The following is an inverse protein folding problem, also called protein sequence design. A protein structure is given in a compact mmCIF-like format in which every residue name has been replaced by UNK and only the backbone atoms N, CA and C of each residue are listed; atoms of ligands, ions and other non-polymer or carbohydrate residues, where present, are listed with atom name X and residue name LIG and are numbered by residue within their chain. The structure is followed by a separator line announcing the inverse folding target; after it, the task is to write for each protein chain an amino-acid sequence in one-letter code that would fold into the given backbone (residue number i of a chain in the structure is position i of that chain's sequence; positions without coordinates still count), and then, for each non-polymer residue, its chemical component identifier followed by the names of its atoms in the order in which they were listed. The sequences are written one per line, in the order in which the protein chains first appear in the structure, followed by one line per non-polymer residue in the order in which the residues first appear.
data_IF_897825124172
#
_entry.id   IF_897825124172
#
_cell.length_a   1.000
_cell.length_b   1.000
_cell.length_c   1.000
_cell.angle_alpha   90.00
_cell.angle_beta   90.00
_cell.angle_gamma   90.00
#
_symmetry.space_group_name_H-M   'P 1'
#
loop_
_entity.id
_entity.type
_entity.pdbx_description
1 polymer ?
#
# COMPACT_ATOMS: atom_id res chain seq x y z
N UNK A 1 -12.04 67.99 -26.71
CA UNK A 1 -12.12 67.26 -25.67
C UNK A 1 -12.48 65.86 -25.44
N UNK A 2 -12.65 64.94 -26.12
CA UNK A 2 -13.62 63.42 -25.97
C UNK A 2 -12.85 62.62 -24.61
N UNK A 3 -14.22 62.34 -23.90
CA UNK A 3 -13.44 61.86 -22.45
C UNK A 3 -13.38 60.20 -22.86
N UNK A 4 -12.38 59.25 -22.99
CA UNK A 4 -12.82 57.89 -23.23
C UNK A 4 -12.99 57.13 -22.26
N UNK A 5 -14.20 56.85 -21.91
CA UNK A 5 -14.16 55.75 -20.83
C UNK A 5 -13.82 54.38 -20.86
N UNK A 6 -13.33 54.50 -19.90
CA UNK A 6 -12.12 52.73 -19.87
C UNK A 6 -13.54 51.90 -19.13
N UNK A 7 -14.01 50.98 -19.28
CA UNK A 7 -14.99 49.74 -19.24
C UNK A 7 -14.18 48.64 -18.26
N UNK A 8 -13.92 48.88 -17.44
CA UNK A 8 -13.05 47.96 -16.63
C UNK A 8 -14.18 46.58 -16.41
N UNK A 9 -13.99 45.61 -17.04
CA UNK A 9 -14.20 44.60 -17.29
C UNK A 9 -13.81 43.30 -16.09
N UNK A 10 -15.35 42.69 -15.51
CA UNK A 10 -14.73 42.25 -14.06
C UNK A 10 -14.09 40.79 -14.17
N UNK A 11 -12.93 40.58 -13.99
CA UNK A 11 -12.25 39.09 -14.05
C UNK A 11 -12.55 38.41 -12.97
N UNK A 12 -14.12 37.68 -13.64
CA UNK A 12 -14.94 36.14 -12.59
C UNK A 12 -13.47 35.31 -12.54
N UNK A 13 -12.65 35.18 -10.76
CA UNK A 13 -11.97 34.20 -11.08
C UNK A 13 -13.07 32.87 -10.57
N UNK A 14 -13.46 31.97 -11.48
CA UNK A 14 -13.81 30.29 -11.78
C UNK A 14 -13.53 29.99 -10.85
N UNK A 15 -13.75 29.88 -9.44
CA UNK A 15 -13.06 28.62 -8.71
C UNK A 15 -13.15 27.29 -8.77
N UNK A 16 -12.45 27.12 -9.84
CA UNK A 16 -12.48 24.90 -10.25
C UNK A 16 -12.56 24.05 -8.79
N UNK A 17 -13.26 23.95 -8.16
CA UNK A 17 -13.72 22.95 -7.40
C UNK A 17 -12.60 21.80 -8.02
N UNK A 18 -11.50 21.51 -6.78
CA UNK A 18 -10.37 20.32 -7.32
C UNK A 18 -11.57 18.98 -6.56
N UNK A 19 -11.88 18.05 -7.55
CA UNK A 19 -12.08 17.08 -7.00
C UNK A 19 -11.68 16.44 -6.46
N UNK A 20 -11.48 16.18 -4.63
CA UNK A 20 -11.07 15.66 -3.34
C UNK A 20 -10.96 13.79 -4.42
N UNK A 21 -9.70 13.22 -4.95
CA UNK A 21 -9.39 11.95 -4.87
C UNK A 21 -9.32 11.18 -3.82
N UNK A 22 -10.11 9.74 -3.55
CA UNK A 22 -10.09 8.83 -2.61
C UNK A 22 -8.81 8.02 -2.77
N UNK A 23 -8.20 7.64 -4.21
CA UNK A 23 -6.93 7.29 -4.49
C UNK A 23 -5.92 8.07 -4.82
N UNK A 24 -4.37 8.17 -4.52
CA UNK A 24 -3.25 8.97 -4.54
C UNK A 24 -2.58 8.01 -4.77
N UNK A 25 -1.66 8.19 -6.42
CA UNK A 25 -0.57 7.73 -6.74
C UNK A 25 0.83 8.40 -5.80
N UNK A 26 1.89 7.35 -4.78
CA UNK A 26 2.60 7.79 -4.59
C UNK A 26 4.01 6.61 -4.73
N UNK A 27 5.13 6.96 -4.16
CA UNK A 27 6.23 6.14 -4.41
C UNK A 27 5.99 4.47 -4.45
N UNK A 28 4.85 3.87 -3.07
CA UNK A 28 5.00 2.64 -2.60
C UNK A 28 3.04 2.65 -3.77
N UNK A 29 3.02 2.79 -4.70
CA UNK A 29 1.82 2.36 -5.28
C UNK A 29 0.67 3.81 -5.13
N UNK A 30 -0.60 2.84 -6.04
CA UNK A 30 -1.74 3.80 -5.64
C UNK A 30 -2.26 2.98 -4.01
N UNK A 31 -2.68 4.46 -3.45
CA UNK A 31 -3.31 4.22 -1.41
C UNK A 31 -4.47 4.97 -1.78
N UNK A 32 -5.05 4.40 -0.94
CA UNK A 32 -6.64 5.24 -0.75
C UNK A 32 -5.78 6.27 0.55
N UNK A 33 -6.50 7.76 0.44
CA UNK A 33 -6.47 8.85 1.12
C UNK A 33 -8.07 9.30 1.80
N UNK A 34 -7.30 9.95 2.49
CA UNK A 34 -8.47 11.13 3.30
C UNK A 34 -8.80 12.36 2.34
N UNK A 35 -9.60 13.21 2.82
CA UNK A 35 -9.92 14.61 1.82
C UNK A 35 -8.76 15.20 1.77
N UNK A 36 -7.54 15.02 3.22
CA UNK A 36 -6.44 15.82 2.55
C UNK A 36 -5.11 15.45 1.81
N UNK A 37 -5.76 14.41 1.20
CA UNK A 37 -4.68 13.76 0.84
C UNK A 37 -3.83 12.97 1.77
N UNK A 38 -3.96 12.84 2.42
CA UNK A 38 -3.04 11.71 3.64
C UNK A 38 -3.42 10.35 3.65
N UNK A 39 -2.29 9.46 3.17
CA UNK A 39 -2.59 8.21 2.95
C UNK A 39 -3.35 7.28 4.39
N UNK A 40 -3.89 6.31 3.91
CA UNK A 40 -4.81 5.47 5.01
C UNK A 40 -4.25 4.17 5.21
N UNK A 41 -4.33 3.70 6.30
CA UNK A 41 -3.64 2.32 6.39
C UNK A 41 -5.01 1.52 7.10
N UNK A 42 -4.65 -0.38 7.38
CA UNK A 42 -5.34 -0.45 8.06
C UNK A 42 -4.43 -0.63 9.49
N UNK A 43 -4.77 -1.69 10.66
CA UNK A 43 -4.23 -2.51 11.90
C UNK A 43 -4.32 -3.97 11.40
N UNK A 44 -2.92 -4.48 11.40
CA UNK A 44 -3.02 -5.89 11.41
C UNK A 44 -3.76 -6.63 12.51
N UNK A 45 -4.02 -5.82 14.05
CA UNK A 45 -4.35 -6.67 14.99
C UNK A 45 -6.01 -6.50 15.30
N UNK A 46 -6.93 -5.55 14.50
CA UNK A 46 -7.89 -5.65 14.13
C UNK A 46 -8.58 -6.86 13.70
N UNK A 47 -9.78 -7.60 14.29
CA UNK A 47 -10.62 -8.68 14.16
C UNK A 47 -11.46 -7.34 12.30
N UNK A 48 -11.77 -8.60 12.03
CA UNK A 48 -12.91 -7.96 10.59
C UNK A 48 -14.37 -7.24 11.38
N UNK A 49 -14.60 -5.90 11.24
CA UNK A 49 -15.83 -5.28 11.24
C UNK A 49 -15.19 -4.65 13.07
N UNK A 50 -13.82 -4.61 13.28
CA UNK A 50 -14.11 -3.95 14.69
C UNK A 50 -12.34 -3.45 15.00
N UNK A 51 -12.45 -2.53 15.65
CA UNK A 51 -11.02 -1.75 15.70
C UNK A 51 -10.60 -1.94 17.22
N UNK A 52 -9.39 -2.57 17.72
CA UNK A 52 -9.02 -2.57 18.71
C UNK A 52 -8.49 -1.09 19.49
N UNK A 53 -7.80 -0.28 18.63
CA UNK A 53 -7.09 0.72 18.82
C UNK A 53 -7.96 1.81 19.09
N UNK A 54 -7.53 1.97 20.51
CA UNK A 54 -8.35 2.78 21.45
C UNK A 54 -6.63 3.48 22.16
N UNK A 55 -7.15 4.62 22.90
CA UNK A 55 -6.82 5.96 23.84
C UNK A 55 -5.04 5.86 23.66
N UNK A 56 -4.08 5.78 23.28
CA UNK A 56 -2.52 6.09 23.08
C UNK A 56 -2.75 5.86 21.82
N UNK A 57 -3.34 4.54 21.63
CA UNK A 57 -3.15 3.73 20.06
C UNK A 57 -4.02 5.27 19.24
N UNK A 58 -4.88 5.21 19.36
CA UNK A 58 -5.93 6.21 18.52
C UNK A 58 -5.27 7.77 18.23
N UNK A 59 -4.28 8.07 19.44
CA UNK A 59 -3.89 8.93 19.63
C UNK A 59 -3.01 9.36 17.97
N UNK A 60 -1.98 8.13 18.51
CA UNK A 60 -0.97 7.81 17.22
C UNK A 60 -1.44 7.29 15.88
N UNK A 61 -2.72 6.63 15.99
CA UNK A 61 -2.98 6.29 14.71
C UNK A 61 -4.52 6.88 14.57
N UNK A 62 -4.89 8.17 13.94
CA UNK A 62 -6.04 8.74 14.30
C UNK A 62 -6.64 7.57 13.46
N UNK A 63 -8.33 7.44 14.07
CA UNK A 63 -9.06 6.88 13.13
C UNK A 63 -9.67 7.24 12.29
N UNK A 64 -10.10 7.35 11.11
CA UNK A 64 -10.94 7.91 10.03
C UNK A 64 -12.58 8.00 10.55
N UNK A 65 -12.57 8.87 10.43
CA UNK A 65 -14.23 8.97 11.64
C UNK A 65 -14.81 9.31 9.98
N UNK A 66 -16.17 8.37 10.34
CA UNK A 66 -17.36 8.27 9.25
C UNK A 66 -18.42 9.75 9.36
N UNK A 67 -17.25 10.50 9.40
CA UNK A 67 -17.77 12.16 9.66
C UNK A 67 -18.37 12.59 8.19
N UNK A 68 -19.20 13.74 7.96
CA UNK A 68 -19.21 14.25 7.10
C UNK A 68 -18.33 14.97 5.24
N UNK A 69 -16.96 14.94 6.36
CA UNK A 69 -16.28 15.66 5.27
C UNK A 69 -15.48 14.22 4.36
N UNK A 70 -15.30 13.09 4.89
CA UNK A 70 -15.08 12.07 4.55
C UNK A 70 -16.05 11.19 3.55
N UNK A 71 -17.79 11.19 3.88
CA UNK A 71 -18.65 11.03 3.46
C UNK A 71 -18.96 10.70 1.96
N UNK A 72 -18.15 11.68 1.02
CA UNK A 72 -18.23 11.92 0.00
C UNK A 72 -17.22 11.32 -1.13
N UNK A 73 -16.65 10.66 -0.20
CA UNK A 73 -15.46 10.44 -0.81
C UNK A 73 -15.53 8.19 -0.64
N UNK A 74 -16.09 7.89 0.67
CA UNK A 74 -16.62 6.55 0.53
C UNK A 74 -17.78 5.84 0.21
N UNK A 75 -18.88 6.92 0.30
CA UNK A 75 -20.37 6.03 0.55
C UNK A 75 -20.05 5.33 -1.14
N UNK A 76 -19.78 5.57 -2.01
CA UNK A 76 -20.43 5.33 -3.47
C UNK A 76 -19.70 4.20 -3.80
N UNK A 77 -18.56 3.65 -3.16
CA UNK A 77 -17.61 2.43 -3.34
C UNK A 77 -18.04 0.81 -1.97
N UNK A 78 -18.11 0.17 -3.41
CA UNK A 78 -18.48 -0.95 -2.26
C UNK A 78 -17.64 -1.87 -2.10
N UNK A 79 -16.58 -1.51 -1.50
CA UNK A 79 -15.22 -1.80 -0.74
C UNK A 79 -15.34 -1.62 0.51
N UNK A 80 -15.87 -0.13 0.82
CA UNK A 80 -15.68 0.32 2.03
C UNK A 80 -17.43 0.23 2.81
N UNK A 81 -17.16 0.55 4.11
CA UNK A 81 -18.41 0.44 5.35
C UNK A 81 -18.24 1.20 6.45
N UNK A 82 -18.66 1.15 7.26
CA UNK A 82 -18.68 1.55 8.71
C UNK A 82 -18.56 0.49 9.69
N UNK A 83 -17.60 0.77 10.58
CA UNK A 83 -17.86 0.33 11.81
C UNK A 83 -18.68 1.02 13.01
N UNK A 84 -18.88 0.55 14.37
CA UNK A 84 -19.25 1.14 15.52
C UNK A 84 -18.08 0.40 16.39
N UNK A 85 -17.29 1.84 16.82
CA UNK A 85 -15.82 1.63 17.65
C UNK A 85 -16.37 1.41 19.16
N UNK A 86 -15.70 0.97 20.13
CA UNK A 86 -16.47 0.75 21.36
C UNK A 86 -16.72 1.92 22.48
N UNK A 87 -16.09 3.30 21.79
CA UNK A 87 -16.97 4.33 22.15
C UNK A 87 -18.24 5.13 21.57
N UNK A 88 -18.54 4.02 20.45
CA UNK A 88 -19.90 4.33 20.01
C UNK A 88 -19.83 5.69 18.97
N UNK A 89 -18.38 6.03 18.23
CA UNK A 89 -17.79 6.87 16.83
C UNK A 89 -17.80 5.70 16.37
N UNK A 90 -18.69 5.85 14.70
CA UNK A 90 -18.45 5.35 13.56
C UNK A 90 -17.31 5.54 12.90
N UNK A 91 -16.23 4.75 12.28
CA UNK A 91 -15.11 4.65 11.67
C UNK A 91 -15.15 3.83 10.44
N UNK A 92 -14.69 4.48 9.23
CA UNK A 92 -14.57 3.70 8.02
C UNK A 92 -14.05 2.90 7.93
N UNK A 93 -14.09 1.76 7.07
CA UNK A 93 -13.29 0.62 7.07
C UNK A 93 -13.25 -0.38 5.65
N UNK A 94 -12.42 -0.64 5.43
CA UNK A 94 -11.82 -1.27 3.63
C UNK A 94 -12.00 -2.60 3.74
N UNK A 95 -12.67 -3.22 3.22
CA UNK A 95 -12.85 -4.65 3.30
C UNK A 95 -13.04 -5.25 4.73
N UNK A 96 -13.75 -4.22 5.58
CA UNK A 96 -14.32 -4.77 7.00
C UNK A 96 -12.54 -4.38 7.76
N UNK A 97 -11.85 -4.20 7.37
CA UNK A 97 -10.58 -2.92 8.09
C UNK A 97 -10.79 -1.88 8.22
N UNK A 98 -10.75 -1.56 9.81
CA UNK A 98 -10.97 -0.32 10.12
C UNK A 98 -9.64 0.77 9.52
N UNK A 99 -10.26 1.30 9.02
CA UNK A 99 -9.00 2.86 8.58
C UNK A 99 -8.42 3.73 9.21
N UNK A 100 -7.45 3.88 9.41
CA UNK A 100 -6.17 5.20 10.16
C UNK A 100 -5.84 5.82 9.31
N UNK A 101 -5.37 7.09 9.75
CA UNK A 101 -4.19 8.19 9.15
C UNK A 101 -3.28 7.57 10.41
N UNK A 102 -1.88 8.11 10.01
CA UNK A 102 -0.74 8.13 10.77
C UNK A 102 -0.19 9.60 11.41
N UNK A 103 -0.47 9.58 12.31
CA UNK A 103 -0.10 11.15 13.08
C UNK A 103 1.21 12.04 12.57
N UNK A 104 2.03 11.20 11.94
CA UNK A 104 3.27 11.98 11.69
C UNK A 104 2.90 11.90 10.04
N UNK A 105 2.25 11.65 9.45
CA UNK A 105 2.05 11.97 8.38
C UNK A 105 0.86 13.63 7.52
N UNK A 106 1.61 14.39 7.05
CA UNK A 106 1.17 15.94 6.92
C UNK A 106 1.23 16.25 6.02
N UNK A 107 2.02 15.78 4.83
CA UNK A 107 1.74 16.12 3.55
C UNK A 107 0.78 14.99 2.44
N UNK A 108 -0.09 15.50 1.89
CA UNK A 108 -1.00 14.64 0.95
C UNK A 108 0.08 13.39 0.09
N UNK A 109 -0.07 11.92 0.36
CA UNK A 109 0.86 11.03 -0.22
C UNK A 109 1.99 10.38 0.66
N UNK A 110 2.12 11.26 1.68
CA UNK A 110 3.19 10.74 2.88
C UNK A 110 2.84 9.39 3.30
N UNK A 111 3.73 8.50 3.38
CA UNK A 111 3.38 7.04 4.18
C UNK A 111 4.15 6.89 4.93
N UNK A 112 4.60 7.82 6.23
CA UNK A 112 5.64 7.12 6.87
C UNK A 112 5.41 6.08 8.20
N UNK A 113 3.95 6.16 8.00
CA UNK A 113 3.39 5.09 8.95
C UNK A 113 3.72 3.29 8.03
N UNK A 114 4.11 3.38 7.29
CA UNK A 114 3.61 2.11 6.30
C UNK A 114 4.42 1.05 7.15
N UNK A 115 4.02 -0.11 7.38
CA UNK A 115 4.67 -1.21 7.82
C UNK A 115 5.29 -1.16 9.73
N UNK A 116 5.17 -0.11 9.81
CA UNK A 116 5.33 0.36 11.49
C UNK A 116 5.28 -0.96 12.21
N UNK A 117 5.79 -1.68 13.18
CA UNK A 117 6.06 -2.92 13.57
C UNK A 117 5.43 -4.04 12.73
N UNK A 118 5.47 -4.31 11.41
CA UNK A 118 4.99 -5.02 10.26
C UNK A 118 3.41 -5.52 10.35
N UNK A 119 3.12 -4.17 11.61
CA UNK A 119 1.11 -4.16 11.77
C UNK A 119 0.42 -3.37 11.20
N UNK A 120 0.98 -2.67 10.69
CA UNK A 120 -0.05 -1.02 9.81
C UNK A 120 0.51 -1.06 8.42
N UNK A 121 -0.52 -2.05 7.49
CA UNK A 121 -0.31 -2.22 6.30
C UNK A 121 -1.13 -0.89 5.70
N UNK A 122 -0.60 -0.39 4.56
CA UNK A 122 -1.33 0.63 4.21
C UNK A 122 -2.71 0.39 3.24
N UNK A 123 -3.20 1.16 3.03
CA UNK A 123 -4.49 0.76 2.37
C UNK A 123 -4.30 1.05 0.40
N UNK A 124 -4.12 -0.22 0.32
CA UNK A 124 -4.12 -0.04 -1.05
C UNK A 124 -4.90 0.34 -1.90
N UNK A 125 -4.85 0.78 -3.05
CA UNK A 125 -6.57 1.20 -4.09
C UNK A 125 -6.07 0.21 -5.13
N UNK A 126 -4.96 -0.56 -4.79
CA UNK A 126 -4.33 -1.53 -6.53
C UNK A 126 -4.21 -2.95 -6.27
N UNK A 127 -3.63 -3.39 -7.11
CA UNK A 127 -3.79 -5.28 -6.36
C UNK A 127 -3.07 -5.72 -6.10
N UNK A 128 -1.66 -5.35 -5.50
CA UNK A 128 -0.52 -5.21 -4.82
C UNK A 128 -1.03 -5.99 -3.62
N UNK A 129 -0.81 -7.44 -2.99
CA UNK A 129 -0.56 -7.74 -1.89
C UNK A 129 0.08 -7.85 -1.03
N UNK A 130 1.79 -7.28 -1.65
CA UNK A 130 2.78 -7.41 -1.10
C UNK A 130 2.49 -5.73 0.09
N UNK A 131 3.58 -6.23 1.07
CA UNK A 131 3.56 -5.22 2.43
C UNK A 131 4.93 -4.45 2.43
N UNK A 132 4.88 -3.34 2.95
CA UNK A 132 6.15 -2.93 4.05
C UNK A 132 6.48 -3.60 4.77
N UNK A 133 7.55 -3.22 5.48
CA UNK A 133 8.05 -3.83 7.25
C UNK A 133 8.79 -3.04 7.16
N UNK A 134 8.55 -2.04 8.24
CA UNK A 134 9.13 -1.10 9.21
C UNK A 134 10.17 -1.80 10.68
N UNK A 135 11.71 -1.94 10.80
CA UNK A 135 11.82 -2.61 11.77
C UNK A 135 12.42 -1.04 12.75
N UNK A 136 11.84 0.07 12.55
CA UNK A 136 12.48 1.51 12.91
C UNK A 136 13.98 1.48 12.63
N UNK A 137 14.43 0.80 11.69
CA UNK A 137 16.03 1.16 11.03
C UNK A 137 15.79 1.26 9.86
N UNK A 138 15.26 0.42 8.97
CA UNK A 138 15.34 0.18 7.49
C UNK A 138 13.75 -0.16 7.19
N UNK A 139 13.20 0.46 6.30
CA UNK A 139 11.47 -0.32 5.33
C UNK A 139 12.31 -1.29 4.12
N UNK A 140 11.48 -2.50 3.89
CA UNK A 140 11.25 -3.00 3.29
C UNK A 140 10.10 -3.76 2.71
N UNK A 141 10.19 -4.66 1.64
CA UNK A 141 8.80 -5.27 1.36
C UNK A 141 9.31 -6.82 1.91
N UNK A 142 8.15 -7.27 2.05
CA UNK A 142 7.49 -8.37 2.67
C UNK A 142 6.31 -9.03 1.89
N UNK A 143 6.23 -10.19 2.56
CA UNK A 143 4.75 -11.06 1.64
C UNK A 143 3.45 -10.78 2.88
N UNK A 144 2.55 -11.24 2.60
CA UNK A 144 1.27 -11.42 3.59
C UNK A 144 1.63 -11.82 5.02
N UNK A 145 2.87 -12.99 5.61
CA UNK A 145 3.42 -13.59 6.28
C UNK A 145 4.30 -12.42 6.83
N UNK A 146 4.60 -11.20 6.53
CA UNK A 146 6.22 -10.48 6.99
C UNK A 146 7.18 -11.76 6.71
N UNK A 147 7.17 -12.21 5.70
CA UNK A 147 8.67 -12.58 5.12
C UNK A 147 9.28 -11.65 4.46
N UNK A 148 10.48 -11.59 4.79
CA UNK A 148 10.96 -10.47 3.99
C UNK A 148 11.08 -11.10 2.55
N UNK A 149 11.82 -10.01 1.71
CA UNK A 149 11.55 -9.92 0.04
C UNK A 149 12.95 -10.07 -0.23
N UNK A 150 13.51 -10.50 -1.31
CA UNK A 150 14.95 -10.22 -2.29
C UNK A 150 14.82 -10.77 -3.73
N UNK A 151 15.46 -9.73 -3.98
CA UNK A 151 16.05 -9.66 -5.52
C UNK A 151 17.49 -10.49 -5.73
N UNK A 152 17.38 -10.99 -7.06
CA UNK A 152 18.63 -11.96 -7.46
C UNK A 152 19.32 -10.89 -8.40
N UNK A 153 20.98 -10.93 -8.32
CA UNK A 153 21.30 -10.07 -9.84
C UNK A 153 21.26 -11.14 -10.51
N UNK A 154 21.32 -12.38 -10.81
CA UNK A 154 21.35 -13.14 -11.95
C UNK A 154 19.70 -13.31 -12.50
N UNK A 155 18.96 -12.58 -12.45
CA UNK A 155 17.59 -12.71 -13.08
C UNK A 155 17.52 -11.37 -13.85
N UNK A 156 17.43 -11.50 -15.51
CA UNK A 156 17.52 -10.33 -16.31
C UNK A 156 15.93 -10.05 -16.78
N UNK A 157 15.93 -9.18 -17.26
CA UNK A 157 14.29 -8.29 -18.29
C UNK A 157 13.55 -9.31 -17.21
N UNK A 158 13.19 -9.37 -15.87
CA UNK A 158 12.32 -9.85 -15.67
C UNK A 158 11.54 -11.00 -15.43
N UNK A 159 12.71 -12.03 -16.03
CA UNK A 159 12.92 -13.67 -16.10
C UNK A 159 13.86 -13.92 -14.86
N UNK A 160 13.11 -14.99 -14.11
CA UNK A 160 14.00 -15.53 -13.07
C UNK A 160 14.96 -16.54 -13.29
N UNK A 161 15.72 -16.79 -12.88
CA UNK A 161 17.02 -17.95 -13.39
C UNK A 161 17.26 -18.69 -12.15
N UNK A 162 16.15 -18.57 -11.49
CA UNK A 162 16.08 -19.60 -10.19
C UNK A 162 14.73 -20.29 -10.27
N UNK A 163 15.33 -21.64 -10.71
CA UNK A 163 14.82 -22.90 -10.58
C UNK A 163 15.51 -24.35 -9.77
N UNK A 164 14.55 -25.13 -9.40
CA UNK A 164 15.48 -26.15 -8.74
C UNK A 164 15.88 -26.14 -7.55
N UNK A 165 17.02 -26.74 -6.84
CA UNK A 165 17.26 -26.36 -5.86
C UNK A 165 17.40 -24.61 -5.66
N UNK A 166 17.87 -23.54 -6.16
CA UNK A 166 18.14 -22.76 -6.20
C UNK A 166 16.25 -22.15 -5.82
N UNK A 167 15.56 -22.26 -6.39
CA UNK A 167 13.77 -22.43 -5.62
C UNK A 167 13.76 -23.09 -4.46
N UNK A 168 14.49 -23.87 -4.45
CA UNK A 168 14.07 -24.74 -2.83
C UNK A 168 14.62 -23.99 -1.88
N UNK A 169 16.47 -23.26 -1.64
CA UNK A 169 16.39 -21.91 -1.20
C UNK A 169 16.36 -20.82 -1.29
N UNK A 170 15.64 -20.25 -2.16
CA UNK A 170 15.14 -19.15 -2.55
C UNK A 170 13.76 -19.37 -2.88
N UNK A 171 12.47 -19.84 -2.16
CA UNK A 171 11.72 -20.06 -2.72
C UNK A 171 10.66 -18.64 -3.37
N UNK A 172 10.04 -18.85 -5.06
CA UNK A 172 9.58 -17.42 -5.32
C UNK A 172 8.41 -17.16 -4.72
N UNK A 173 8.72 -15.74 -4.18
CA UNK A 173 7.03 -15.41 -4.13
C UNK A 173 5.80 -14.87 -4.99
N UNK A 174 4.85 -15.82 -4.88
CA UNK A 174 4.06 -16.05 -6.20
C UNK A 174 2.50 -15.48 -5.58
N UNK A 175 2.01 -15.02 -6.54
CA UNK A 175 0.93 -14.32 -6.86
C UNK A 175 -0.40 -15.36 -6.45
N UNK A 176 -1.17 -15.14 -5.74
CA UNK A 176 -2.10 -15.69 -5.30
C UNK A 176 -3.04 -16.24 -6.19
N UNK A 177 -3.44 -17.61 -5.93
CA UNK A 177 -4.49 -17.82 -7.94
C UNK A 177 -5.77 -16.80 -7.20
N UNK A 178 -6.35 -16.74 -6.12
CA UNK A 178 -7.34 -15.84 -6.02
C UNK A 178 -7.34 -14.76 -6.27
N UNK A 179 -5.92 -13.60 -6.60
CA UNK A 179 -6.11 -12.99 -7.79
C UNK A 179 -5.74 -12.75 -9.12
N UNK A 180 -5.25 -13.91 -9.33
CA UNK A 180 -5.23 -14.12 -10.52
C UNK A 180 -6.73 -14.49 -11.34
N UNK A 181 -7.63 -14.97 -10.59
CA UNK A 181 -9.30 -14.94 -11.10
C UNK A 181 -9.11 -14.22 -11.53
N UNK A 182 -9.39 -12.28 -11.69
CA UNK A 182 -9.67 -11.34 -11.92
C UNK A 182 -9.52 -11.59 -13.39
N UNK A 183 -8.47 -12.26 -13.42
CA UNK A 183 -7.43 -11.73 -15.14
C UNK A 183 -6.58 -11.26 -14.88
N UNK A 184 -5.00 -12.05 -15.29
CA UNK A 184 -4.23 -11.08 -15.25
C UNK A 184 -3.90 -9.27 -15.73
N UNK A 185 -4.34 -9.27 -17.03
CA UNK A 185 -4.08 -8.06 -17.46
C UNK A 185 -4.98 -7.20 -16.86
N UNK A 186 -6.19 -7.47 -16.06
CA UNK A 186 -7.01 -6.66 -15.34
C UNK A 186 -6.58 -6.62 -13.97
N UNK A 187 -5.36 -7.22 -13.21
CA UNK A 187 -4.48 -6.43 -12.54
C UNK A 187 -4.04 -5.10 -12.46
N UNK A 188 -4.60 -3.90 -11.72
CA UNK A 188 -4.00 -2.87 -11.45
C UNK A 188 -2.22 -3.12 -10.71
N UNK A 189 -1.08 -3.02 -11.24
CA UNK A 189 -0.09 -2.97 -10.34
C UNK A 189 0.53 -1.57 -10.48
N UNK A 190 0.75 -1.18 -9.38
CA UNK A 190 1.18 0.69 -9.78
C UNK A 190 2.40 0.77 -8.64
N UNK A 191 3.38 1.69 -8.51
CA UNK A 191 4.09 1.80 -7.78
C UNK A 191 5.25 0.54 -8.02
N UNK A 192 6.30 0.21 -9.26
CA UNK A 192 7.22 -0.35 -9.28
C UNK A 192 6.89 -2.16 -9.33
N UNK A 193 5.74 -2.00 -8.52
CA UNK A 193 5.04 -3.26 -8.57
C UNK A 193 5.00 -4.30 -10.13
N UNK A 194 4.97 -5.65 -9.92
CA UNK A 194 4.78 -5.94 -11.79
C UNK A 194 4.41 -7.49 -11.47
N UNK A 195 4.44 -8.50 -12.51
CA UNK A 195 4.31 -10.15 -12.43
C UNK A 195 5.23 -10.65 -13.22
N UNK A 196 5.98 -11.49 -13.00
CA UNK A 196 6.37 -12.56 -14.60
C UNK A 196 5.92 -13.90 -14.05
N UNK A 197 5.80 -14.46 -15.49
CA UNK A 197 5.11 -16.20 -15.86
C UNK A 197 6.45 -16.64 -15.54
N UNK A 198 6.45 -17.56 -14.77
CA UNK A 198 7.33 -18.62 -14.52
C UNK A 198 6.97 -19.93 -15.82
N UNK A 199 7.93 -20.69 -15.66
CA UNK A 199 8.17 -21.79 -16.38
C UNK A 199 6.84 -22.49 -16.34
N UNK A 200 6.31 -23.05 -15.21
CA UNK A 200 4.98 -23.65 -15.38
C UNK A 200 3.70 -23.27 -15.08
N UNK A 201 3.37 -21.55 -16.09
CA UNK A 201 2.58 -21.24 -15.72
C UNK A 201 2.33 -20.11 -14.99
N UNK A 202 2.54 -20.49 -13.45
CA UNK A 202 2.31 -19.56 -12.40
C UNK A 202 3.35 -18.05 -12.54
N UNK A 203 2.49 -17.04 -11.57
CA UNK A 203 2.77 -16.08 -11.24
C UNK A 203 3.65 -15.70 -10.21
N UNK A 204 4.89 -14.83 -10.63
CA UNK A 204 5.57 -14.45 -9.32
C UNK A 204 5.91 -13.09 -9.03
N UNK A 205 6.04 -12.25 -8.63
CA UNK A 205 5.75 -10.90 -7.91
C UNK A 205 6.89 -10.45 -8.36
N UNK A 206 7.30 -9.15 -8.79
CA UNK A 206 8.39 -8.58 -9.50
C UNK A 206 8.44 -7.30 -8.68
N UNK A 207 9.05 -6.81 -8.49
CA UNK A 207 9.48 -5.20 -8.21
C UNK A 207 10.82 -4.30 -9.06
N UNK A 208 10.35 -3.62 -9.62
CA UNK A 208 11.09 -2.53 -10.65
C UNK A 208 11.76 -3.25 -11.54
N UNK A 209 10.87 -4.45 -11.99
CA UNK A 209 11.63 -5.50 -13.11
C UNK A 209 12.35 -6.89 -12.68
N UNK A 210 11.97 -7.07 -11.51
CA UNK A 210 13.03 -8.19 -10.45
C UNK A 210 11.98 -8.68 -9.58
N UNK A 211 12.25 -9.87 -10.07
CA UNK A 211 11.69 -11.27 -9.36
C UNK A 211 12.00 -11.08 -8.51
N UNK A 212 10.77 -11.60 -7.66
CA UNK A 212 10.91 -11.43 -5.83
C UNK A 212 10.91 -13.03 -5.36
N UNK A 213 11.56 -13.08 -4.37
CA UNK A 213 11.50 -14.25 -3.49
C UNK A 213 12.08 -14.48 -1.95
N UNK A 214 11.28 -15.17 -1.50
CA UNK A 214 11.89 -15.32 -0.13
C UNK A 214 13.45 -16.37 0.53
N UNK A 215 13.61 -16.19 1.55
CA UNK A 215 14.47 -16.80 1.82
C UNK A 215 14.26 -18.20 2.69
N UNK A 216 14.85 -19.34 2.27
CA UNK A 216 14.48 -20.74 3.51
C UNK A 216 14.90 -20.37 4.82
N UNK A 217 15.82 -19.79 5.20
CA UNK A 217 16.17 -19.68 7.16
C UNK A 217 15.39 -18.80 7.03
N UNK A 218 14.41 -17.68 6.89
CA UNK A 218 13.86 -16.35 7.29
C UNK A 218 12.35 -17.13 7.91
N UNK A 219 12.62 -17.07 9.18
CA UNK A 219 11.35 -17.72 9.81
C UNK A 219 10.21 -16.79 10.97
N UNK A 220 10.59 -15.87 11.31
CA UNK A 220 9.99 -14.72 11.81
C UNK A 220 9.73 -13.12 10.77
N UNK A 221 8.85 -12.84 11.25
CA UNK A 221 8.71 -11.10 10.73
C UNK A 221 9.54 -10.48 10.92
N UNK A 222 10.54 -9.82 9.76
CA UNK A 222 11.20 -8.94 10.00
C UNK A 222 12.91 -9.75 9.90
N UNK A 223 12.54 -11.19 9.93
CA UNK A 223 14.45 -12.17 9.69
C UNK A 223 14.88 -11.07 7.85
N UNK A 224 16.38 -10.79 8.35
CA UNK A 224 16.75 -10.53 7.05
C UNK A 224 17.89 -11.22 6.35
N UNK A 225 18.19 -12.54 7.15
CA UNK A 225 18.99 -13.10 6.95
C UNK A 225 19.70 -13.93 5.70
N UNK A 226 18.96 -13.68 4.22
CA UNK A 226 19.51 -13.68 3.01
C UNK A 226 20.52 -12.51 2.68
N UNK A 227 20.29 -11.49 3.15
CA UNK A 227 20.74 -10.18 2.47
C UNK A 227 21.93 -10.83 2.61
N UNK A 228 22.81 -9.95 1.04
CA UNK A 228 23.90 -10.22 0.66
C UNK A 228 24.75 -12.01 0.75
N UNK A 229 23.74 -13.05 0.84
CA UNK A 229 24.24 -14.06 0.35
C UNK A 229 24.84 -14.08 -1.11
N UNK A 230 25.97 -14.95 -0.88
CA UNK A 230 26.95 -14.97 -1.88
C UNK A 230 27.32 -13.86 -2.57
N UNK A 231 26.93 -12.22 -2.14
CA UNK A 231 27.38 -11.10 -2.62
C UNK A 231 25.98 -11.00 -3.84
N UNK A 232 25.16 -11.76 -4.29
CA UNK A 232 23.89 -11.43 -5.18
C UNK A 232 22.52 -11.78 -4.76
N UNK A 233 22.36 -11.65 -3.52
CA UNK A 233 21.02 -11.70 -2.80
C UNK A 233 20.53 -10.44 -2.94
N UNK A 234 19.45 -9.43 -2.62
CA UNK A 234 19.65 -8.38 -1.80
C UNK A 234 18.24 -8.17 -1.27
N UNK A 235 17.78 -7.59 -0.06
CA UNK A 235 16.42 -6.87 0.13
C UNK A 235 15.96 -6.19 -0.60
N UNK A 236 15.05 -6.00 -0.84
CA UNK A 236 14.29 -4.94 -1.64
C UNK A 236 13.78 -3.59 -0.51
N UNK A 237 14.92 -2.51 -0.77
CA UNK A 237 14.29 -1.11 0.06
C UNK A 237 13.05 -0.67 0.03
N UNK A 238 12.65 0.58 0.89
CA UNK A 238 11.41 0.68 0.26
C UNK A 238 11.37 2.53 1.40
#
# INVERSE_FOLDING_TARGET
MSKLSFATLPFLLASCAVATETVKQTDVGNVYVDQSGLTLYTFSKDPNGQSVCNGNCAINWPPLFADEANRSLFDDHAEFSQITRSDGTEQWALNGKPLYRWKNDTQAGDNAGAGIKGVWPIARADDVTLRIYNNGKQRFLVDSDNITLYTFDKDKNGTSNCYGECATKWPPAMVAPALLSKGVNALELTGGYGMTQRNDGTYQWTYNDSPLYRWFKDKQPGDISGNGVKNVWHIVQQ
#
